data_IF_256015750665
#
_entry.id   IF_256015750665
#
_cell.length_a   1.000
_cell.length_b   1.000
_cell.length_c   1.000
_cell.angle_alpha   90.00
_cell.angle_beta   90.00
_cell.angle_gamma   90.00
#
_symmetry.space_group_name_H-M   'P 1'
#
loop_
_entity.id
_entity.type
_entity.pdbx_description
1 polymer ?
#
# COMPACT_ATOMS: atom_id res chain seq x y z
N UNK A 1 13.63 -14.88 -18.01
CA UNK A 1 12.32 -14.70 -17.18
C UNK A 1 11.49 -13.53 -17.48
N UNK A 2 10.13 -14.12 -17.83
CA UNK A 2 9.39 -12.91 -17.38
C UNK A 2 9.26 -11.64 -16.89
N UNK A 3 9.43 -10.59 -17.60
CA UNK A 3 9.99 -9.05 -17.30
C UNK A 3 8.86 -8.85 -16.14
N UNK A 4 8.88 -8.67 -14.73
CA UNK A 4 7.98 -8.33 -13.96
C UNK A 4 7.73 -7.07 -14.00
N UNK A 5 6.63 -6.55 -14.32
CA UNK A 5 5.49 -4.58 -14.24
C UNK A 5 5.80 -4.63 -12.96
N UNK A 6 6.08 -5.08 -11.83
CA UNK A 6 6.54 -4.62 -10.52
C UNK A 6 7.84 -5.16 -9.64
N UNK A 7 8.96 -5.03 -10.25
CA UNK A 7 10.79 -5.67 -10.41
C UNK A 7 11.29 -5.22 -8.93
N UNK A 8 10.19 -4.60 -7.94
CA UNK A 8 10.99 -3.70 -6.45
C UNK A 8 9.70 -3.47 -5.56
N UNK A 9 10.68 -2.89 -4.41
CA UNK A 9 9.55 -3.34 -3.46
C UNK A 9 8.85 -1.57 -3.27
N UNK A 10 10.13 -0.66 -3.95
CA UNK A 10 9.72 0.72 -3.80
C UNK A 10 8.78 0.56 -4.92
N UNK A 11 8.54 -0.13 -6.57
CA UNK A 11 7.75 0.25 -7.13
C UNK A 11 6.01 -0.39 -6.62
N UNK A 12 6.19 -1.38 -5.57
CA UNK A 12 5.17 -1.88 -5.43
C UNK A 12 4.33 -0.87 -4.21
N UNK A 13 5.57 -0.32 -3.26
CA UNK A 13 4.99 0.69 -2.45
C UNK A 13 4.03 2.10 -3.23
N UNK A 14 4.95 2.30 -4.57
CA UNK A 14 4.16 3.85 -4.91
C UNK A 14 3.15 3.56 -5.72
N UNK A 15 3.03 2.17 -6.22
CA UNK A 15 1.52 1.54 -7.03
C UNK A 15 0.58 1.75 -5.61
N UNK A 16 1.20 1.37 -4.65
CA UNK A 16 0.43 0.93 -3.04
C UNK A 16 -0.07 2.67 -2.51
N UNK A 17 0.87 3.34 -2.56
CA UNK A 17 -0.04 4.96 -2.32
C UNK A 17 -0.50 5.92 -3.19
N UNK A 18 -0.61 5.12 -4.63
CA UNK A 18 -1.47 5.80 -5.61
C UNK A 18 -2.99 5.31 -5.39
N UNK A 19 -2.81 4.04 -5.20
CA UNK A 19 -4.10 3.75 -4.98
C UNK A 19 -4.72 3.49 -3.56
N UNK A 20 -4.38 3.76 -2.53
CA UNK A 20 -4.90 4.42 -1.48
C UNK A 20 -5.38 5.64 -1.50
N UNK A 21 -4.65 6.60 -2.50
CA UNK A 21 -5.07 7.67 -2.77
C UNK A 21 -6.44 8.25 -3.26
N UNK A 22 -6.09 7.30 -4.08
CA UNK A 22 -7.06 7.11 -5.05
C UNK A 22 -8.46 6.60 -4.26
N UNK A 23 -8.52 5.43 -3.81
CA UNK A 23 -9.85 4.73 -2.54
C UNK A 23 -10.10 5.73 -1.85
N UNK A 24 -9.18 6.39 -0.87
CA UNK A 24 -9.61 6.93 0.44
C UNK A 24 -10.04 8.50 0.04
N UNK A 25 -10.06 8.27 -1.26
CA UNK A 25 -10.43 10.16 -1.32
C UNK A 25 -9.82 10.72 -0.64
N UNK A 26 -8.38 11.19 -0.86
CA UNK A 26 -7.72 11.55 -0.05
C UNK A 26 -6.19 12.01 -0.31
N UNK A 27 -5.80 12.82 0.25
CA UNK A 27 -4.04 13.18 -0.27
C UNK A 27 -3.47 12.51 0.94
N UNK A 28 -2.36 12.06 0.99
CA UNK A 28 -1.61 11.37 1.63
C UNK A 28 -0.60 12.36 1.86
N UNK A 29 -0.88 12.75 3.30
CA UNK A 29 0.35 14.08 4.25
C UNK A 29 1.76 13.33 4.54
N UNK A 30 1.45 11.97 5.35
CA UNK A 30 3.22 11.60 5.36
C UNK A 30 2.49 9.56 5.51
N UNK A 31 3.51 9.31 5.07
CA UNK A 31 3.50 7.63 5.10
C UNK A 31 4.42 6.74 5.87
N UNK A 32 3.99 5.81 6.83
CA UNK A 32 5.11 4.75 6.97
C UNK A 32 5.25 3.40 6.41
N UNK A 33 6.37 2.80 6.18
CA UNK A 33 6.27 1.55 5.54
C UNK A 33 5.94 0.86 6.55
N UNK A 34 5.62 -0.23 7.23
CA UNK A 34 4.72 -1.03 7.90
C UNK A 34 5.94 -2.23 7.33
N UNK A 35 5.36 -2.57 6.07
CA UNK A 35 6.16 -4.08 5.80
C UNK A 35 5.80 -4.11 3.93
N UNK A 36 6.92 -4.47 3.36
CA UNK A 36 6.91 -4.88 1.45
C UNK A 36 7.30 -6.35 1.27
N UNK A 37 7.10 -6.88 1.29
CA UNK A 37 7.17 -8.54 0.84
C UNK A 37 6.98 -8.99 -0.64
N UNK A 38 7.85 -9.81 -1.01
CA UNK A 38 7.13 -10.48 -2.14
C UNK A 38 6.83 -11.98 -1.87
N UNK A 39 5.58 -12.46 -2.14
CA UNK A 39 5.28 -13.72 -1.56
C UNK A 39 5.65 -14.84 -2.48
N UNK A 40 5.83 -15.79 -2.26
CA UNK A 40 6.30 -17.17 -2.71
C UNK A 40 5.66 -17.43 -3.89
N UNK A 41 6.22 -18.10 -4.90
CA UNK A 41 5.03 -18.31 -5.94
C UNK A 41 3.98 -19.15 -5.87
N UNK A 42 4.46 -20.73 -4.49
CA UNK A 42 3.66 -21.23 -3.91
C UNK A 42 2.43 -21.07 -3.18
N UNK A 43 2.45 -19.48 -2.93
CA UNK A 43 1.08 -18.89 -1.93
C UNK A 43 0.57 -17.70 -3.08
N UNK A 44 1.10 -18.06 -4.21
CA UNK A 44 0.42 -16.83 -5.02
C UNK A 44 1.41 -15.79 -5.89
N UNK A 45 2.55 -15.65 -4.90
CA UNK A 45 3.77 -14.59 -5.68
C UNK A 45 3.39 -13.17 -6.11
N UNK A 46 2.38 -12.69 -4.91
CA UNK A 46 2.12 -11.37 -4.49
C UNK A 46 2.48 -10.49 -3.99
N UNK A 47 3.04 -9.24 -4.61
CA UNK A 47 3.44 -8.25 -3.52
C UNK A 47 2.41 -7.56 -2.16
N UNK A 48 2.72 -8.11 -1.48
CA UNK A 48 2.28 -7.82 0.16
C UNK A 48 2.68 -6.72 0.70
N UNK A 49 1.90 -5.58 0.43
CA UNK A 49 2.26 -3.80 1.18
C UNK A 49 1.51 -3.54 1.81
N UNK A 50 2.22 -3.68 2.94
CA UNK A 50 1.62 -2.57 4.29
C UNK A 50 1.87 -1.41 5.01
N UNK A 51 1.37 -0.32 4.67
CA UNK A 51 1.78 1.46 4.87
C UNK A 51 0.91 1.70 6.35
N UNK A 52 1.68 2.64 7.11
CA UNK A 52 0.30 3.52 7.95
C UNK A 52 0.59 4.69 7.08
N UNK A 53 -0.71 5.28 6.87
CA UNK A 53 -0.95 6.37 6.59
C UNK A 53 -1.49 7.49 6.98
N UNK A 54 -1.25 8.87 7.02
CA UNK A 54 -2.11 10.33 7.64
C UNK A 54 -2.06 11.00 6.43
N UNK A 55 -3.78 11.06 6.42
CA UNK A 55 -4.31 11.40 5.57
C UNK A 55 -5.53 12.15 5.82
N UNK A 56 -5.75 13.60 4.97
CA UNK A 56 -6.23 14.85 6.09
C UNK A 56 -7.12 15.04 4.55
N UNK A 57 -8.35 16.20 5.84
CA UNK A 57 -9.83 16.48 4.64
C UNK A 57 -9.77 17.65 5.49
N UNK A 58 -9.51 18.72 4.60
CA UNK A 58 -9.85 20.16 5.11
C UNK A 58 -9.57 20.54 6.42
N UNK A 59 -9.61 19.87 7.20
CA UNK A 59 -9.62 20.37 8.59
C UNK A 59 -9.29 19.22 10.08
N UNK A 60 -9.25 17.75 9.48
CA UNK A 60 -9.44 16.71 9.86
C UNK A 60 -7.77 15.72 9.28
N UNK A 61 -7.08 15.35 10.42
CA UNK A 61 -5.80 14.33 10.40
C UNK A 61 -6.78 13.07 10.74
N UNK A 62 -6.70 12.04 9.95
CA UNK A 62 -6.59 10.17 10.03
C UNK A 62 -5.43 9.98 9.61
N UNK A 63 -5.05 8.54 11.06
CA UNK A 63 -4.10 7.47 10.87
C UNK A 63 -5.13 6.50 9.66
N UNK A 64 -4.34 5.83 9.24
CA UNK A 64 -4.92 4.83 8.64
C UNK A 64 -3.85 3.95 8.24
N UNK A 65 -4.64 2.90 8.38
CA UNK A 65 -3.60 1.30 8.23
C UNK A 65 -4.08 0.63 6.69
N UNK A 66 -3.10 0.84 5.80
CA UNK A 66 -3.51 -0.05 4.66
C UNK A 66 -3.37 -1.67 4.40
N UNK A 67 -3.73 -2.72 3.83
CA UNK A 67 -3.06 -3.49 3.17
C UNK A 67 -3.52 -4.25 1.75
N UNK A 68 -2.13 -4.19 1.07
CA UNK A 68 -2.71 -3.83 -0.62
C UNK A 68 -1.69 -5.29 -1.08
N UNK A 69 -2.41 -6.41 -1.73
CA UNK A 69 -1.73 -7.25 -2.61
C UNK A 69 -1.91 -6.55 -4.38
N UNK A 70 -0.64 -6.73 -4.68
CA UNK A 70 -0.12 -6.35 -6.20
C UNK A 70 -0.11 -7.49 -7.44
N UNK A 71 -0.40 -7.79 -7.84
CA UNK A 71 0.69 -8.62 -9.04
C UNK A 71 1.77 -8.54 -9.59
N UNK A 72 2.72 -9.07 -9.66
CA UNK A 72 3.97 -8.07 -10.18
C UNK A 72 4.11 -8.34 -11.64
N UNK A 73 3.25 -9.07 -12.13
CA UNK A 73 4.03 -9.48 -13.31
C UNK A 73 2.63 -8.58 -13.98
N UNK A 74 1.32 -7.79 -13.64
CA UNK A 74 0.30 -7.03 -14.05
C UNK A 74 0.56 -5.88 -13.62
N UNK A 75 1.01 -5.25 -12.07
CA UNK A 75 0.30 -4.39 -11.30
C UNK A 75 -0.56 -4.59 -11.39
N UNK A 76 -1.69 -5.18 -10.99
CA UNK A 76 -2.88 -5.15 -10.88
C UNK A 76 -3.34 -5.52 -9.24
N UNK A 77 -4.09 -4.64 -8.46
CA UNK A 77 -4.32 -4.70 -7.10
C UNK A 77 -5.29 -5.70 -7.29
N UNK A 78 -5.11 -6.97 -6.48
CA UNK A 78 -5.43 -8.28 -6.20
C UNK A 78 -6.41 -8.26 -4.37
N UNK A 79 -6.16 -7.31 -3.76
CA UNK A 79 -6.64 -7.02 -2.55
C UNK A 79 -6.54 -5.83 -2.22
N UNK A 80 -7.28 -4.96 -1.26
CA UNK A 80 -7.15 -3.80 -0.84
C UNK A 80 -8.00 -3.86 0.09
N UNK A 81 -7.47 -3.45 1.68
CA UNK A 81 -7.75 -3.66 3.36
C UNK A 81 -7.52 -2.15 3.77
N UNK A 82 -8.16 -1.67 4.59
CA UNK A 82 -8.15 -0.40 5.10
C UNK A 82 -8.87 -0.47 6.61
N UNK A 83 -7.77 -0.24 7.58
CA UNK A 83 -7.85 -0.38 9.31
C UNK A 83 -7.95 1.24 9.84
N UNK A 84 -8.81 1.41 10.93
CA UNK A 84 -8.19 3.02 11.58
C UNK A 84 -6.64 2.58 12.22
N UNK A 85 -5.67 3.71 11.95
CA UNK A 85 -4.93 3.66 12.77
C UNK A 85 -4.92 4.13 14.13
N UNK A 86 -4.13 3.88 15.23
CA UNK A 86 -4.00 4.45 16.41
C UNK A 86 -3.51 5.54 16.13
N UNK A 87 -3.67 6.60 17.25
CA UNK A 87 -2.58 7.60 17.10
C UNK A 87 -1.27 7.37 17.57
N UNK A 88 -0.35 7.23 16.84
CA UNK A 88 1.13 7.39 17.09
C UNK A 88 1.43 8.78 17.71
N UNK A 89 1.89 8.53 18.53
CA UNK A 89 2.50 10.08 19.33
C UNK A 89 3.69 10.43 18.59
N UNK A 90 3.04 11.44 18.22
CA UNK A 90 4.32 12.47 17.06
C UNK A 90 5.35 13.10 17.73
#
# INVERSE_FOLDING_TARGET
>A
MKDMRVGSWEQAMEIGLREAEKRLSAKIKRYWVSSISLEPRTHGGLWNVRLELQVGKRLSKKLVRVAIKIDPETGEIREFSTTAGSARAI
#
